data_IF_453386764233
#
_entry.id   IF_453386764233
#
_cell.length_a   1.000
_cell.length_b   1.000
_cell.length_c   1.000
_cell.angle_alpha   90.00
_cell.angle_beta   90.00
_cell.angle_gamma   90.00
#
_symmetry.space_group_name_H-M   'P 1'
#
loop_
_entity.id
_entity.type
_entity.pdbx_description
1 polymer ?
#
# COMPACT_ATOMS: atom_id res chain seq x y z
N UNK A 1 -1.23 -33.41 11.11
CA UNK A 1 -0.27 -31.74 10.47
C UNK A 1 -0.25 -31.05 11.39
N UNK A 2 1.07 -31.06 11.88
CA UNK A 2 1.48 -29.38 12.82
C UNK A 2 1.22 -28.14 11.80
N UNK A 3 0.29 -27.73 12.31
CA UNK A 3 -0.50 -26.26 11.48
C UNK A 3 1.50 -25.20 12.22
N UNK A 4 2.26 -24.61 11.03
CA UNK A 4 3.10 -23.87 11.58
C UNK A 4 2.53 -22.93 11.71
N UNK A 5 3.13 -22.52 13.21
CA UNK A 5 2.41 -21.07 13.74
C UNK A 5 2.70 -19.73 12.96
N UNK A 6 2.25 -18.96 12.26
CA UNK A 6 2.26 -18.13 11.55
C UNK A 6 2.80 -17.13 12.23
N UNK A 7 4.28 -16.93 12.15
CA UNK A 7 4.78 -15.33 13.24
C UNK A 7 4.30 -14.13 12.01
N UNK A 8 3.15 -14.01 13.27
CA UNK A 8 1.76 -12.97 13.01
C UNK A 8 2.49 -11.66 13.37
N UNK A 9 2.78 -10.32 11.95
CA UNK A 9 3.48 -9.12 12.14
C UNK A 9 2.24 -8.50 12.42
N UNK A 10 2.10 -7.60 13.28
CA UNK A 10 1.66 -6.09 13.09
C UNK A 10 1.93 -4.91 12.81
N UNK A 11 1.19 -4.03 12.20
CA UNK A 11 1.78 -2.81 11.63
C UNK A 11 0.90 -1.81 12.31
N UNK A 12 1.65 -0.91 12.56
CA UNK A 12 0.83 0.56 13.27
C UNK A 12 0.30 1.32 11.76
N UNK A 13 -0.87 1.82 11.09
CA UNK A 13 -0.78 2.57 10.07
C UNK A 13 -1.04 4.14 10.48
N UNK A 14 -0.33 5.06 10.05
CA UNK A 14 -0.80 6.11 10.43
C UNK A 14 -2.04 6.65 10.81
N UNK A 15 -2.67 6.77 9.83
CA UNK A 15 -4.49 6.35 9.62
C UNK A 15 -5.36 6.43 11.00
N UNK A 16 -4.84 5.35 11.80
CA UNK A 16 -5.03 4.79 12.70
C UNK A 16 -4.82 6.13 13.90
N UNK A 17 -3.83 7.16 13.96
CA UNK A 17 -3.53 7.93 14.78
C UNK A 17 -3.25 9.31 13.99
N UNK A 18 -4.40 10.43 13.72
CA UNK A 18 -4.66 10.68 12.39
C UNK A 18 -3.50 12.40 13.39
N UNK A 19 -3.89 12.09 14.69
CA UNK A 19 -3.77 13.77 15.07
C UNK A 19 -1.77 13.45 15.66
N UNK A 20 -1.26 12.85 15.24
CA UNK A 20 0.41 12.15 15.36
C UNK A 20 0.93 12.67 14.44
N UNK A 21 2.10 13.21 13.70
CA UNK A 21 2.99 13.72 13.05
C UNK A 21 3.68 12.44 12.37
N UNK A 22 4.00 12.16 11.29
CA UNK A 22 3.89 10.93 10.78
C UNK A 22 5.53 10.60 11.05
N UNK A 23 6.42 11.31 11.21
CA UNK A 23 7.57 11.05 11.73
C UNK A 23 7.42 10.27 13.23
N UNK A 24 6.18 10.55 14.05
CA UNK A 24 6.36 10.25 15.31
C UNK A 24 5.09 9.02 15.70
N UNK A 25 4.66 8.87 14.66
CA UNK A 25 4.31 7.09 14.40
C UNK A 25 5.17 6.31 14.62
N UNK A 26 6.39 6.52 14.17
CA UNK A 26 7.18 5.34 14.79
C UNK A 26 8.20 4.93 15.77
N UNK A 27 7.61 6.37 16.91
CA UNK A 27 7.94 5.87 18.18
C UNK A 27 7.00 5.40 18.75
N UNK A 28 5.56 5.93 17.92
CA UNK A 28 4.84 5.55 18.72
C UNK A 28 3.81 3.45 18.67
N UNK A 29 4.43 3.08 17.52
CA UNK A 29 4.56 2.30 17.05
C UNK A 29 5.71 0.92 17.56
N UNK A 30 6.96 1.56 18.55
CA UNK A 30 7.87 1.07 19.13
C UNK A 30 7.41 1.00 20.39
N UNK A 31 6.81 2.29 20.95
CA UNK A 31 6.07 2.00 22.47
C UNK A 31 5.22 1.27 23.01
N UNK A 32 4.67 0.79 21.78
CA UNK A 32 3.20 0.06 21.87
C UNK A 32 3.36 -1.19 21.26
N UNK A 33 4.98 -1.83 20.91
CA UNK A 33 4.94 -3.23 20.18
C UNK A 33 4.50 -3.52 19.32
N UNK A 34 4.38 -2.81 18.13
CA UNK A 34 4.12 -3.21 17.03
C UNK A 34 5.61 -3.75 16.34
N UNK A 35 5.31 -3.88 15.03
CA UNK A 35 6.86 -4.88 14.26
C UNK A 35 7.23 -4.09 13.06
N UNK A 36 5.93 -2.97 12.70
CA UNK A 36 6.08 -2.22 11.48
C UNK A 36 5.22 -0.90 11.45
N UNK A 37 5.50 0.09 10.33
CA UNK A 37 4.74 1.03 10.04
C UNK A 37 4.47 1.04 8.77
N UNK A 38 3.15 1.32 9.16
CA UNK A 38 2.89 2.08 7.36
C UNK A 38 2.21 3.73 7.08
N UNK A 39 2.51 4.56 6.43
CA UNK A 39 2.54 5.32 6.17
C UNK A 39 1.24 6.17 5.26
N UNK A 40 0.57 7.29 5.54
CA UNK A 40 -0.59 7.36 4.39
C UNK A 40 -0.05 8.94 4.11
N UNK A 41 -0.73 9.12 2.97
CA UNK A 41 -0.73 10.37 2.07
C UNK A 41 -1.72 10.58 1.50
N UNK A 42 -2.30 11.45 1.51
CA UNK A 42 -3.93 12.31 1.05
C UNK A 42 -3.78 12.94 0.10
N UNK A 43 -2.21 13.41 -0.74
CA UNK A 43 -1.97 13.64 -1.86
C UNK A 43 -0.46 13.11 -2.20
N UNK A 44 0.19 12.53 -2.92
CA UNK A 44 1.13 11.75 -2.96
C UNK A 44 2.37 13.04 -3.25
N UNK A 45 1.76 14.03 -3.33
CA UNK A 45 3.17 15.13 -3.55
C UNK A 45 3.43 15.87 -2.06
N UNK A 46 2.76 15.65 -1.51
CA UNK A 46 3.00 15.97 0.50
C UNK A 46 4.31 14.86 0.96
N UNK A 47 4.56 14.04 0.16
CA UNK A 47 5.83 13.14 0.20
C UNK A 47 6.95 13.82 -0.84
N UNK A 48 8.15 14.64 0.15
CA UNK A 48 9.27 14.92 -0.39
C UNK A 48 10.72 14.02 -0.10
N UNK A 49 11.76 14.26 -0.98
CA UNK A 49 12.81 13.54 -0.41
C UNK A 49 13.53 13.89 0.65
N UNK A 50 13.53 14.91 1.50
CA UNK A 50 14.07 14.88 2.45
C UNK A 50 12.54 14.16 3.66
N UNK A 51 11.66 14.53 3.55
CA UNK A 51 11.07 13.89 4.43
C UNK A 51 10.94 12.15 4.02
N UNK A 52 11.09 11.90 3.29
CA UNK A 52 11.53 10.56 2.73
C UNK A 52 12.67 9.74 3.46
N UNK A 53 14.04 10.68 3.28
CA UNK A 53 15.40 10.18 4.06
C UNK A 53 14.91 10.80 5.86
N UNK A 54 14.35 11.40 6.37
CA UNK A 54 13.78 11.15 7.86
C UNK A 54 13.25 10.19 8.21
N UNK A 55 12.08 9.88 7.09
CA UNK A 55 11.27 8.93 7.71
C UNK A 55 12.25 7.12 7.35
N UNK A 56 13.07 7.31 6.67
CA UNK A 56 14.32 5.82 6.65
C UNK A 56 14.92 6.10 7.47
N UNK A 57 15.76 7.45 8.14
CA UNK A 57 16.72 7.10 9.26
C UNK A 57 16.02 6.61 10.28
N UNK A 58 14.60 7.23 10.54
CA UNK A 58 13.97 6.61 11.84
C UNK A 58 13.73 5.66 11.84
N UNK A 59 13.00 4.59 10.70
CA UNK A 59 13.04 3.42 10.65
C UNK A 59 14.15 2.52 10.98
N UNK A 60 15.44 2.98 10.58
CA UNK A 60 16.94 2.30 10.30
C UNK A 60 17.13 2.21 12.09
N UNK A 61 17.14 3.27 12.51
CA UNK A 61 17.07 3.48 14.06
C UNK A 61 16.24 3.08 14.99
N UNK A 62 15.50 1.88 14.32
CA UNK A 62 14.33 1.22 15.11
C UNK A 62 14.06 -0.28 14.85
N UNK A 63 13.83 -0.96 15.89
CA UNK A 63 13.78 -2.51 15.68
C UNK A 63 12.13 -2.42 14.49
N UNK A 64 11.58 -1.90 14.18
CA UNK A 64 10.55 -1.78 13.30
C UNK A 64 11.18 -1.67 11.51
N UNK A 65 9.78 -1.91 10.78
CA UNK A 65 10.24 -2.15 9.21
C UNK A 65 9.34 -1.46 8.59
N UNK A 66 9.31 -0.70 7.85
CA UNK A 66 8.14 -0.13 6.54
C UNK A 66 7.64 -1.22 6.03
N UNK A 67 5.96 -0.93 6.25
CA UNK A 67 5.46 -2.19 5.70
C UNK A 67 4.55 -1.44 4.09
N UNK A 68 3.97 -0.51 4.60
CA UNK A 68 3.11 0.09 3.46
C UNK A 68 3.11 1.39 3.51
N UNK A 69 3.20 1.99 2.07
CA UNK A 69 2.78 3.88 2.15
C UNK A 69 1.06 3.76 1.17
N UNK A 70 0.33 4.69 1.82
CA UNK A 70 -1.01 4.61 1.00
C UNK A 70 -1.11 6.21 0.14
N UNK A 71 -1.88 6.65 -0.73
CA UNK A 71 -2.36 5.68 -1.45
C UNK A 71 -2.72 6.31 -3.07
N UNK A 72 -1.85 5.06 -3.54
CA UNK A 72 -2.06 6.06 -5.15
C UNK A 72 -3.78 5.60 -5.64
N UNK A 73 -4.13 6.52 -6.68
CA UNK A 73 -5.35 6.41 -6.72
C UNK A 73 -5.29 6.55 -8.64
N UNK A 74 -5.71 5.26 -9.42
CA UNK A 74 -5.97 5.42 -10.59
C UNK A 74 -7.14 5.82 -10.67
N UNK A 75 -7.23 7.18 -11.82
CA UNK A 75 -8.12 7.87 -12.25
C UNK A 75 -8.34 7.38 -13.84
N UNK A 76 -9.77 7.89 -14.75
CA UNK A 76 -9.76 8.17 -15.82
C UNK A 76 -8.86 8.77 -16.55
N UNK A 77 -8.46 8.65 -18.13
CA UNK A 77 -7.47 9.47 -18.35
C UNK A 77 -6.15 8.94 -17.95
N UNK A 78 -5.41 9.76 -18.62
CA UNK A 78 -3.75 8.99 -18.95
C UNK A 78 -3.04 9.29 -17.05
N UNK A 79 -2.32 8.31 -16.88
CA UNK A 79 -1.51 8.09 -15.52
C UNK A 79 -1.06 9.25 -15.22
N UNK A 80 -1.29 9.59 -14.10
CA UNK A 80 -0.14 10.87 -13.44
C UNK A 80 1.35 10.35 -13.34
N UNK A 81 2.40 11.12 -13.63
CA UNK A 81 3.74 10.25 -14.05
C UNK A 81 4.03 10.98 -12.47
N UNK A 82 3.48 11.66 -11.95
CA UNK A 82 4.32 11.74 -10.18
C UNK A 82 4.18 10.15 -9.48
N UNK A 83 3.25 9.48 -9.96
CA UNK A 83 2.93 8.61 -8.75
C UNK A 83 4.31 7.60 -9.27
N UNK A 84 5.02 7.57 -10.03
CA UNK A 84 6.51 7.21 -10.33
C UNK A 84 7.68 7.90 -8.82
N UNK A 85 7.40 8.85 -9.49
CA UNK A 85 8.23 10.03 -8.13
C UNK A 85 8.05 9.13 -6.92
N UNK A 86 6.76 9.59 -6.46
CA UNK A 86 6.38 8.65 -5.38
C UNK A 86 6.26 7.02 -5.33
N UNK A 87 6.58 6.58 -5.59
CA UNK A 87 7.29 4.99 -5.63
C UNK A 87 8.91 4.91 -5.31
N UNK A 88 9.23 6.26 -6.28
CA UNK A 88 10.97 6.28 -6.20
C UNK A 88 11.19 6.68 -4.31
N UNK A 89 10.09 7.50 -3.91
CA UNK A 89 10.26 7.75 -2.69
C UNK A 89 10.03 6.38 -1.52
N UNK A 90 8.95 5.99 -2.07
CA UNK A 90 8.51 4.95 -0.62
C UNK A 90 9.70 3.98 -0.88
N UNK A 91 9.98 3.43 -2.25
CA UNK A 91 11.73 2.82 -1.96
C UNK A 91 12.84 3.77 -1.11
N UNK A 92 13.15 4.66 -1.12
CA UNK A 92 14.35 5.89 -0.15
C UNK A 92 13.54 5.16 0.76
N UNK A 93 12.49 5.07 1.57
CA UNK A 93 11.89 5.10 2.62
C UNK A 93 12.63 3.30 3.59
N UNK A 94 12.30 2.70 2.41
CA UNK A 94 12.46 1.28 2.91
C UNK A 94 11.10 0.78 2.58
N UNK A 95 10.05 0.92 2.08
CA UNK A 95 8.88 0.58 2.25
C UNK A 95 8.44 -0.68 1.66
N UNK A 96 7.73 -1.92 1.68
CA UNK A 96 7.74 -2.81 0.76
C UNK A 96 6.46 -2.92 0.27
N UNK A 97 5.81 -2.15 0.79
CA UNK A 97 4.06 -2.34 -0.55
C UNK A 97 3.30 -0.36 -0.85
N UNK A 98 3.33 -0.56 -1.58
CA UNK A 98 2.51 0.75 -2.03
C UNK A 98 1.12 0.13 -2.73
N UNK A 99 0.14 1.14 -1.59
CA UNK A 99 -1.14 0.40 -1.76
C UNK A 99 -1.81 1.07 -3.12
N UNK A 100 -2.76 0.93 -3.84
CA UNK A 100 -3.37 1.28 -4.98
C UNK A 100 -4.90 1.15 -5.06
N UNK A 101 -6.01 1.85 -5.54
CA UNK A 101 -7.47 1.60 -5.56
C UNK A 101 -7.01 2.18 -7.28
N UNK A 102 -7.96 2.15 -7.65
CA UNK A 102 -8.53 2.22 -8.65
C UNK A 102 -10.46 3.43 -8.66
N UNK A 103 -10.43 4.49 -9.35
CA UNK A 103 -12.01 5.02 -9.62
C UNK A 103 -11.86 4.85 -11.12
N UNK A 104 -11.43 4.24 -12.05
CA UNK A 104 -11.59 3.96 -13.44
C UNK A 104 -12.18 2.65 -13.56
N UNK A 105 -13.63 3.54 -14.58
CA UNK A 105 -14.94 2.44 -14.57
C UNK A 105 -14.07 1.12 -15.78
N UNK A 106 -12.75 1.74 -16.64
CA UNK A 106 -12.65 0.76 -17.96
C UNK A 106 -11.88 0.24 -17.07
N UNK A 107 -11.80 -1.47 -17.18
CA UNK A 107 -10.93 -2.39 -16.72
C UNK A 107 -10.08 -2.38 -17.33
N UNK A 108 -9.57 -2.75 -18.77
CA UNK A 108 -8.33 -2.85 -19.63
C UNK A 108 -7.42 -1.62 -19.00
N UNK A 109 -7.91 -0.14 -18.94
CA UNK A 109 -6.96 1.00 -18.60
C UNK A 109 -6.59 0.73 -17.46
N UNK A 110 -7.28 0.36 -16.19
CA UNK A 110 -7.02 -0.09 -15.08
C UNK A 110 -5.69 -0.84 -14.54
N UNK A 111 -6.13 -2.54 -15.43
CA UNK A 111 -5.10 -3.08 -15.94
C UNK A 111 -3.74 -2.93 -16.58
N UNK A 112 -3.50 -1.65 -17.47
CA UNK A 112 -2.79 -1.08 -18.40
C UNK A 112 -2.28 -0.32 -17.21
N UNK A 113 -2.55 0.35 -16.57
CA UNK A 113 -1.96 1.55 -15.55
C UNK A 113 -1.42 0.87 -14.45
N UNK A 114 -2.31 -0.59 -13.83
CA UNK A 114 -1.53 -0.98 -12.84
C UNK A 114 -0.23 -1.88 -12.84
N UNK A 115 -0.18 -2.13 -14.38
CA UNK A 115 1.04 -2.76 -15.34
C UNK A 115 1.83 -1.56 -14.96
N UNK A 116 1.82 -1.06 -15.43
CA UNK A 116 3.28 0.38 -15.65
C UNK A 116 3.82 0.53 -14.38
N UNK A 117 2.41 1.01 -12.79
CA UNK A 117 2.98 0.96 -11.72
C UNK A 117 3.85 -0.36 -11.47
N UNK A 118 3.27 -1.71 -11.38
CA UNK A 118 4.18 -2.69 -11.50
C UNK A 118 5.39 -3.12 -11.96
N UNK A 119 5.76 -2.72 -12.83
CA UNK A 119 6.88 -2.46 -13.76
C UNK A 119 7.75 -1.46 -13.35
N UNK A 120 7.64 -0.59 -13.41
CA UNK A 120 8.67 0.46 -12.57
C UNK A 120 9.07 0.08 -11.16
N UNK A 121 7.76 -0.46 -10.06
CA UNK A 121 7.88 -1.07 -8.69
C UNK A 121 9.27 -2.46 -8.76
N UNK A 122 8.72 -3.11 -9.35
CA UNK A 122 9.71 -4.46 -9.57
C UNK A 122 11.47 -3.96 -9.44
N UNK A 123 11.96 -3.12 -9.94
CA UNK A 123 13.53 -2.54 -10.44
C UNK A 123 13.48 -1.75 -8.83
N UNK A 124 12.04 -1.46 -7.94
CA UNK A 124 12.66 -0.91 -6.71
C UNK A 124 12.61 -1.55 -5.76
N UNK A 125 12.03 -3.18 -5.84
CA UNK A 125 11.90 -4.12 -4.43
C UNK A 125 10.72 -3.81 -4.07
N UNK A 126 9.70 -3.02 -4.99
CA UNK A 126 8.10 -2.44 -4.27
C UNK A 126 7.04 -3.36 -4.40
N UNK A 127 6.72 -4.32 -4.07
CA UNK A 127 5.36 -4.72 -4.09
C UNK A 127 3.97 -4.09 -4.49
N UNK A 128 3.16 -3.93 -5.24
CA UNK A 128 2.10 -2.78 -5.19
C UNK A 128 0.85 -3.96 -5.32
N UNK A 129 0.19 -3.08 -4.07
CA UNK A 129 -0.91 -3.60 -3.46
C UNK A 129 -2.19 -3.53 -3.97
N UNK A 130 -3.19 -4.13 -4.78
CA UNK A 130 -4.70 -3.46 -4.96
C UNK A 130 -5.55 -3.77 -4.12
N UNK A 131 -6.40 -2.78 -3.41
CA UNK A 131 -7.37 -2.70 -2.79
C UNK A 131 -8.58 -2.68 -3.36
N UNK A 132 -9.58 -3.55 -2.68
CA UNK A 132 -10.80 -3.50 -3.99
C UNK A 132 -11.99 -2.98 -2.06
N UNK A 133 -12.57 -1.58 -2.49
CA UNK A 133 -13.58 -0.80 -2.04
C UNK A 133 -14.93 -0.67 -2.17
N UNK A 134 -16.06 -0.57 -1.48
CA UNK A 134 -17.14 -0.11 -1.62
C UNK A 134 -17.43 1.21 -1.86
N UNK A 135 -16.21 2.37 -2.18
CA UNK A 135 -15.99 3.85 -2.75
C UNK A 135 -15.35 3.76 -3.85
N UNK A 136 -14.63 2.59 -4.44
CA UNK A 136 -14.29 2.41 -5.83
C UNK A 136 -14.80 2.03 -6.97
N UNK A 137 -14.49 1.88 -8.26
CA UNK A 137 -14.94 0.51 -9.00
C UNK A 137 -15.27 -0.69 -8.90
N UNK A 138 -14.04 -1.15 -8.26
CA UNK A 138 -13.54 -2.38 -8.05
C UNK A 138 -13.87 -2.42 -6.65
N UNK A 139 -15.46 -3.36 -5.80
CA UNK A 139 -16.01 -3.44 -4.71
C UNK A 139 -15.89 -4.48 -3.90
N UNK A 140 -15.18 -5.91 -4.63
CA UNK A 140 -15.62 -7.20 -4.43
C UNK A 140 -13.98 -7.91 -4.51
N UNK A 141 -13.77 -8.95 -3.69
CA UNK A 141 -12.46 -9.67 -3.75
C UNK A 141 -12.34 -10.23 -5.18
N UNK A 142 -13.82 -10.99 -5.34
CA UNK A 142 -13.33 -11.17 -7.36
C UNK A 142 -13.09 -9.97 -7.93
N UNK A 143 -13.44 -9.00 -8.20
CA UNK A 143 -12.86 -7.56 -8.82
C UNK A 143 -11.47 -7.31 -8.62
N UNK A 144 -11.06 -7.56 -7.30
CA UNK A 144 -9.54 -7.48 -7.36
C UNK A 144 -8.86 -8.56 -7.85
N UNK A 145 -9.32 -9.84 -7.70
CA UNK A 145 -8.41 -10.88 -8.38
C UNK A 145 -8.10 -10.70 -9.59
N UNK A 146 -9.65 -10.54 -10.18
CA UNK A 146 -9.62 -10.28 -11.78
C UNK A 146 -8.79 -9.51 -12.43
N UNK A 147 -8.38 -8.45 -11.74
CA UNK A 147 -7.37 -7.33 -11.90
C UNK A 147 -6.04 -7.43 -11.94
N UNK A 148 -5.48 -7.92 -10.23
CA UNK A 148 -4.31 -8.65 -10.42
C UNK A 148 -4.12 -9.85 -11.26
N UNK A 149 -4.69 -10.91 -11.44
CA UNK A 149 -4.32 -11.86 -12.41
C UNK A 149 -4.31 -11.43 -14.20
N UNK A 150 -5.19 -10.48 -14.47
CA UNK A 150 -4.93 -9.54 -15.94
C UNK A 150 -3.32 -9.06 -15.60
N UNK A 151 -2.94 -8.34 -14.93
CA UNK A 151 -1.76 -8.01 -14.35
C UNK A 151 -0.72 -8.48 -15.04
N UNK A 152 -0.70 -9.77 -14.15
CA UNK A 152 -0.06 -11.00 -14.20
C UNK A 152 1.47 -10.62 -13.73
N UNK A 153 1.57 -10.17 -12.60
CA UNK A 153 3.47 -9.49 -12.42
C UNK A 153 3.50 -10.00 -10.92
N UNK A 154 4.76 -10.52 -10.73
CA UNK A 154 5.21 -11.34 -9.58
C UNK A 154 4.68 -10.02 -8.01
N UNK A 155 5.11 -8.85 -8.64
CA UNK A 155 5.23 -8.05 -7.75
C UNK A 155 3.31 -7.77 -7.21
N UNK A 156 2.59 -7.70 -8.06
CA UNK A 156 0.83 -7.02 -8.01
C UNK A 156 0.62 -8.43 -7.14
N UNK A 157 -0.28 -7.69 -6.17
CA UNK A 157 -0.89 -8.51 -4.74
C UNK A 157 -2.38 -7.70 -4.60
N UNK A 158 -2.74 -8.56 -3.95
CA UNK A 158 -3.98 -8.32 -3.05
C UNK A 158 -4.20 -7.26 -1.59
N UNK A 159 -4.60 -6.28 -1.13
CA UNK A 159 -4.71 -6.17 0.05
C UNK A 159 -6.08 -6.38 0.50
N UNK A 160 -5.92 -6.86 1.30
CA UNK A 160 -7.46 -7.58 2.15
C UNK A 160 -8.03 -6.65 3.35
N UNK A 161 -8.33 -5.65 3.12
CA UNK A 161 -9.02 -5.11 4.16
C UNK A 161 -10.22 -5.66 4.61
N UNK A 162 -10.45 -6.04 6.23
CA UNK A 162 -11.56 -6.87 6.61
C UNK A 162 -12.62 -6.03 6.71
N UNK A 163 -12.70 -4.71 6.59
CA UNK A 163 -13.66 -4.06 6.81
C UNK A 163 -14.85 -3.93 5.54
N UNK A 164 -14.15 -3.83 4.50
CA UNK A 164 -14.42 -3.50 3.18
C UNK A 164 -14.62 -5.18 2.56
N UNK A 165 -14.14 -6.22 3.12
CA UNK A 165 -14.20 -7.67 2.64
C UNK A 165 -15.75 -8.08 3.46
N UNK A 166 -15.98 -7.22 4.66
CA UNK A 166 -17.49 -8.22 4.76
C UNK A 166 -18.36 -7.13 4.73
N UNK A 167 -18.35 -5.62 4.17
CA UNK A 167 -18.96 -4.97 3.57
C UNK A 167 -19.36 -5.03 1.92
N UNK A 168 -18.32 -6.00 1.40
CA UNK A 168 -18.44 -6.70 0.06
C UNK A 168 -19.36 -8.02 -0.32
N UNK A 169 -20.30 -8.38 1.18
CA UNK A 169 -20.86 -9.53 1.54
C UNK A 169 -20.02 -10.70 1.67
N UNK A 170 -18.48 -10.69 1.67
CA UNK A 170 -17.35 -11.95 2.19
C UNK A 170 -17.73 -12.27 3.56
N UNK A 171 -17.47 -13.72 3.67
CA UNK A 171 -16.81 -14.27 5.08
C UNK A 171 -15.92 -14.59 5.22
N UNK A 172 -15.21 -13.81 6.44
CA UNK A 172 -13.57 -14.02 6.23
C UNK A 172 -13.58 -15.54 7.12
N UNK A 173 -14.17 -16.35 7.49
CA UNK A 173 -14.27 -17.53 7.65
C UNK A 173 -13.46 -18.74 6.76
#
# INVERSE_FOLDING_TARGET
KIRKKLDKKFSLCARSVPDIRLEEVIKVAMDTGYHAVGFAFDNIQDLDKTLALDLRERINDSPLFGLDIDVIRIKPGPLNTEVFHFLDLAAIIGIQHVLVVSHDPDFDQTVVKLTELCDHAIDLGLGIVFEFLMLTEYRTLDDAFAVVNAVNRSNAKILIDTLHLVRAGHNPE
#
